data_IF_179934783115
#
_entry.id   IF_179934783115
#
_cell.length_a   1.000
_cell.length_b   1.000
_cell.length_c   1.000
_cell.angle_alpha   90.00
_cell.angle_beta   90.00
_cell.angle_gamma   90.00
#
_symmetry.space_group_name_H-M   'P 1'
#
loop_
_entity.id
_entity.type
_entity.pdbx_description
1 polymer ?
#
# COMPACT_ATOMS: atom_id res chain seq x y z
N UNK A 1 -3.68 -39.82 2.08
CA UNK A 1 -3.34 -38.88 3.08
C UNK A 1 -3.98 -37.40 2.39
N UNK A 2 -5.26 -36.92 2.61
CA UNK A 2 -4.97 -35.38 2.27
C UNK A 2 -4.20 -34.71 2.81
N UNK A 3 -3.28 -33.74 2.58
CA UNK A 3 -2.83 -32.92 3.23
C UNK A 3 -3.84 -31.61 3.88
N UNK A 4 -3.65 -31.23 4.55
CA UNK A 4 -4.35 -30.10 5.18
C UNK A 4 -4.33 -28.84 4.63
N UNK A 5 -4.98 -28.66 3.80
CA UNK A 5 -4.51 -27.17 3.10
C UNK A 5 -4.59 -25.97 4.25
N UNK A 6 -3.43 -24.94 4.52
CA UNK A 6 -3.77 -23.62 5.41
C UNK A 6 -4.86 -23.24 4.81
N UNK A 7 -5.60 -22.72 6.22
CA UNK A 7 -6.98 -22.12 5.81
C UNK A 7 -7.00 -20.81 4.87
N UNK A 8 -5.68 -20.39 4.65
CA UNK A 8 -6.11 -19.14 3.82
C UNK A 8 -6.04 -19.70 2.73
N UNK A 9 -6.22 -20.96 2.26
CA UNK A 9 -6.41 -21.09 0.79
C UNK A 9 -7.98 -22.02 0.66
N UNK A 10 -8.71 -21.72 1.97
CA UNK A 10 -10.09 -21.85 1.66
C UNK A 10 -11.12 -20.77 1.88
N UNK A 11 -10.20 -19.47 2.47
CA UNK A 11 -10.70 -18.44 2.53
C UNK A 11 -11.52 -17.59 1.48
N UNK A 12 -13.20 -17.37 1.32
CA UNK A 12 -13.39 -16.77 0.45
C UNK A 12 -13.15 -15.77 0.08
N UNK A 13 -13.07 -15.33 -1.36
CA UNK A 13 -12.02 -14.45 -2.05
C UNK A 13 -12.60 -12.84 -1.28
N UNK A 14 -13.73 -12.51 -1.13
CA UNK A 14 -14.29 -11.39 -0.64
C UNK A 14 -13.94 -11.19 1.16
N UNK A 15 -13.35 -12.50 1.91
CA UNK A 15 -12.93 -12.29 3.17
C UNK A 15 -11.57 -12.31 2.96
N UNK A 16 -10.78 -12.76 2.15
CA UNK A 16 -9.36 -12.47 2.05
C UNK A 16 -9.53 -11.03 1.60
N UNK A 17 -9.98 -10.39 0.60
CA UNK A 17 -9.99 -8.95 0.31
C UNK A 17 -10.42 -7.94 1.39
N UNK A 18 -11.05 -8.18 2.45
CA UNK A 18 -11.32 -7.43 3.44
C UNK A 18 -10.42 -7.34 4.75
N UNK A 19 -9.53 -8.84 4.37
CA UNK A 19 -8.28 -9.18 5.14
C UNK A 19 -7.33 -8.24 4.52
N UNK A 20 -7.24 -8.10 3.35
CA UNK A 20 -6.22 -7.08 2.60
C UNK A 20 -6.07 -5.63 3.24
N UNK A 21 -7.89 -5.20 2.91
CA UNK A 21 -8.33 -4.16 3.32
C UNK A 21 -7.81 -3.35 4.94
N UNK A 22 -7.92 -4.45 5.78
CA UNK A 22 -7.45 -4.22 7.18
C UNK A 22 -5.82 -4.46 7.47
N UNK A 23 -5.29 -5.09 6.41
CA UNK A 23 -3.36 -5.11 6.78
C UNK A 23 -3.07 -3.82 6.08
N UNK A 24 -3.73 -3.25 4.85
CA UNK A 24 -3.75 -1.87 4.45
C UNK A 24 -3.40 -1.03 5.34
N UNK A 25 -4.74 -0.60 5.76
CA UNK A 25 -5.21 0.07 6.64
C UNK A 25 -4.41 0.69 7.98
N UNK A 26 -4.30 -0.77 8.65
CA UNK A 26 -3.26 -0.87 9.76
C UNK A 26 -2.04 -0.68 9.54
N UNK A 27 -1.20 -1.00 8.45
CA UNK A 27 -0.01 -0.14 8.19
C UNK A 27 -0.20 1.31 8.00
N UNK A 28 -1.34 1.66 7.78
CA UNK A 28 -1.70 3.24 7.38
C UNK A 28 -1.84 3.85 8.80
N UNK A 29 -2.51 3.51 9.63
CA UNK A 29 -2.74 3.82 10.80
C UNK A 29 -1.71 3.67 11.92
N UNK A 30 -0.56 2.89 11.70
CA UNK A 30 0.62 2.91 12.47
C UNK A 30 1.71 4.04 12.88
N UNK A 31 1.01 4.83 11.53
CA UNK A 31 1.34 6.71 11.77
C UNK A 31 0.66 7.65 13.23
N UNK A 32 -0.65 6.98 13.44
CA UNK A 32 -0.72 8.09 14.41
C UNK A 32 -0.45 7.66 16.26
N UNK A 33 0.34 6.52 16.20
CA UNK A 33 0.42 5.98 17.35
C UNK A 33 2.15 6.82 18.06
N UNK A 34 2.96 6.49 16.69
CA UNK A 34 4.72 6.60 16.63
C UNK A 34 4.72 7.94 16.98
N UNK A 35 4.55 9.26 16.35
CA UNK A 35 4.80 10.32 16.10
C UNK A 35 4.71 11.65 17.17
N UNK A 36 5.05 11.18 18.57
CA UNK A 36 5.65 12.17 19.73
C UNK A 36 6.74 12.84 19.46
N UNK A 37 7.95 12.27 19.03
CA UNK A 37 9.37 12.94 19.16
C UNK A 37 10.12 13.12 17.65
N UNK A 38 10.60 14.43 16.94
CA UNK A 38 11.12 14.59 16.03
C UNK A 38 12.17 13.79 15.29
N UNK A 39 12.84 13.62 16.25
CA UNK A 39 14.44 12.84 15.87
C UNK A 39 14.30 11.35 15.31
N UNK A 40 13.49 10.89 15.50
CA UNK A 40 12.86 9.18 15.12
C UNK A 40 12.52 9.30 13.77
N UNK A 41 11.99 10.13 13.40
CA UNK A 41 11.03 10.29 11.43
C UNK A 41 12.23 10.37 10.68
N UNK A 42 13.49 10.29 10.43
CA UNK A 42 13.95 10.25 9.25
C UNK A 42 14.34 8.87 8.56
N UNK A 43 14.90 8.14 9.78
CA UNK A 43 15.41 6.61 9.34
C UNK A 43 14.45 5.74 9.08
N UNK A 44 13.45 5.83 9.79
CA UNK A 44 12.04 4.93 9.79
C UNK A 44 10.90 5.51 8.81
N UNK A 45 10.85 6.51 8.43
CA UNK A 45 10.03 7.26 7.56
C UNK A 45 10.08 6.26 6.53
N UNK A 46 11.29 6.80 5.68
CA UNK A 46 11.39 5.97 4.16
C UNK A 46 11.25 4.23 4.01
N UNK A 47 11.86 3.64 5.36
CA UNK A 47 10.70 2.48 5.39
C UNK A 47 9.37 1.98 5.49
N UNK A 48 9.13 2.67 6.63
CA UNK A 48 7.61 2.91 6.81
C UNK A 48 6.32 3.34 5.43
N UNK A 49 7.08 4.51 4.77
CA UNK A 49 6.28 5.17 3.71
C UNK A 49 6.40 4.02 2.54
N UNK A 50 7.66 3.18 2.19
CA UNK A 50 7.73 1.99 1.51
C UNK A 50 6.89 1.21 1.94
N UNK A 51 6.87 0.80 2.44
CA UNK A 51 5.72 -0.22 2.86
C UNK A 51 4.59 0.13 2.58
N UNK A 52 4.01 1.21 3.09
CA UNK A 52 2.51 1.38 2.74
C UNK A 52 2.02 1.89 1.11
N UNK A 53 3.26 1.99 0.30
CA UNK A 53 2.70 2.26 -0.95
C UNK A 53 2.99 0.48 -1.40
N UNK A 54 3.45 -0.04 -1.16
CA UNK A 54 3.90 -1.47 -1.62
C UNK A 54 2.75 -2.22 -1.54
N UNK A 55 2.14 -1.88 0.05
CA UNK A 55 1.37 -3.23 0.42
C UNK A 55 0.26 -3.78 -0.65
N UNK A 56 -0.50 -3.07 -1.20
CA UNK A 56 -1.47 -3.36 -2.25
C UNK A 56 -0.76 -3.97 -3.54
N UNK A 57 0.04 -3.66 -4.20
CA UNK A 57 2.02 -4.55 -4.86
C UNK A 57 2.03 -5.59 -4.28
N UNK A 58 2.47 -5.66 -3.13
CA UNK A 58 3.01 -7.10 -2.36
C UNK A 58 1.66 -8.13 -2.53
N UNK A 59 0.68 -7.35 -2.07
CA UNK A 59 -0.41 -8.24 -1.62
C UNK A 59 -1.17 -9.01 -3.23
N UNK A 60 -0.94 -8.30 -4.33
CA UNK A 60 -1.05 -8.55 -5.49
C UNK A 60 -0.32 -9.38 -6.36
N UNK A 61 1.09 -9.75 -5.57
CA UNK A 61 2.31 -10.71 -6.32
C UNK A 61 2.52 -11.83 -5.62
N UNK A 62 1.80 -12.47 -4.22
CA UNK A 62 1.76 -13.72 -3.82
C UNK A 62 1.44 -14.20 -4.64
N UNK A 63 0.47 -14.69 -5.24
CA UNK A 63 -0.30 -15.70 -6.14
C UNK A 63 -1.62 -15.40 -6.68
N UNK A 64 -2.04 -15.52 -7.55
CA UNK A 64 -3.25 -15.45 -8.45
C UNK A 64 -4.50 -14.90 -7.97
N UNK A 65 -4.37 -16.05 -6.73
CA UNK A 65 -5.94 -15.60 -6.50
C UNK A 65 -6.07 -14.56 -5.41
N UNK A 66 -4.81 -13.79 -4.72
CA UNK A 66 -4.46 -13.45 -3.86
C UNK A 66 -4.35 -11.55 -4.83
N UNK A 67 -3.81 -12.05 -5.95
CA UNK A 67 -3.99 -10.49 -7.03
C UNK A 67 -5.40 -10.56 -7.21
N UNK A 68 -6.67 -11.37 -7.48
CA UNK A 68 -8.00 -11.59 -7.74
C UNK A 68 -8.60 -10.61 -7.00
N UNK A 69 -8.29 -11.11 -5.78
CA UNK A 69 -8.70 -10.80 -4.34
C UNK A 69 -8.25 -9.30 -4.17
N UNK A 70 -7.17 -8.83 -4.10
CA UNK A 70 -6.90 -7.37 -4.65
C UNK A 70 -7.18 -6.34 -5.36
N UNK A 71 -7.27 -7.03 -6.87
CA UNK A 71 -7.89 -5.81 -7.66
C UNK A 71 -9.05 -5.97 -7.82
N UNK A 72 -9.96 -7.07 -6.90
CA UNK A 72 -11.39 -6.56 -7.20
C UNK A 72 -12.11 -6.44 -5.75
N UNK A 73 -11.23 -5.79 -4.70
CA UNK A 73 -11.36 -4.67 -3.69
C UNK A 73 -10.70 -3.44 -3.96
N UNK A 74 -11.66 -2.45 -4.65
CA UNK A 74 -11.15 -1.18 -4.65
C UNK A 74 -10.35 -0.14 -3.39
N UNK A 75 -11.08 -1.47 -1.87
CA UNK A 75 -10.17 -0.56 -0.55
C UNK A 75 -8.81 -0.98 -0.46
N UNK A 76 -8.37 -1.56 -1.36
CA UNK A 76 -7.17 -1.54 -0.74
C UNK A 76 -6.23 -0.85 -1.79
N UNK A 77 -7.19 -0.04 -2.54
CA UNK A 77 -6.22 0.82 -3.47
C UNK A 77 -6.84 2.76 -3.08
N UNK A 78 -6.59 2.53 -2.18
CA UNK A 78 -6.89 4.11 -1.47
C UNK A 78 -6.08 4.87 -1.17
N UNK A 79 -4.89 4.73 -0.99
CA UNK A 79 -3.39 5.28 -0.64
C UNK A 79 -2.51 5.62 -1.71
N UNK A 80 -2.21 6.92 -1.83
CA UNK A 80 -0.84 7.36 -2.66
C UNK A 80 -0.04 7.81 -1.56
N UNK A 81 1.12 7.30 -1.69
CA UNK A 81 2.44 8.10 -0.89
C UNK A 81 3.50 8.69 -2.03
N UNK A 82 3.33 9.85 -2.20
CA UNK A 82 4.39 10.51 -3.28
C UNK A 82 5.67 11.80 -2.08
N UNK A 83 6.70 11.29 -2.05
CA UNK A 83 7.72 11.97 -1.79
C UNK A 83 9.02 11.96 -2.34
N UNK A 84 9.30 13.35 -2.72
CA UNK A 84 10.15 14.18 -3.58
C UNK A 84 11.41 14.47 -2.69
N UNK A 85 12.80 14.00 -2.67
CA UNK A 85 13.92 14.16 -2.15
C UNK A 85 15.33 14.75 -2.89
N UNK A 86 16.09 15.27 -2.81
CA UNK A 86 17.02 15.61 -3.78
C UNK A 86 17.93 14.16 -3.95
N UNK A 87 17.56 13.11 -3.59
CA UNK A 87 17.76 11.66 -4.40
C UNK A 87 16.95 11.48 -5.13
N UNK A 88 15.91 11.99 -5.22
CA UNK A 88 14.42 11.47 -6.18
C UNK A 88 14.14 12.73 -7.19
N UNK A 89 15.35 13.76 -7.06
CA UNK A 89 14.93 14.66 -8.45
C UNK A 89 14.97 13.91 -9.89
N UNK A 90 15.83 12.63 -9.67
CA UNK A 90 15.18 11.91 -10.60
C UNK A 90 14.30 11.08 -11.16
N UNK A 91 13.52 11.01 -10.02
CA UNK A 91 12.65 9.72 -10.48
C UNK A 91 12.02 10.38 -12.02
N UNK A 92 11.50 9.59 -12.97
CA UNK A 92 11.29 10.27 -14.53
C UNK A 92 9.40 10.12 -14.32
N UNK A 93 9.34 11.42 -14.62
CA UNK A 93 7.84 12.37 -13.88
C UNK A 93 6.61 10.84 -14.21
N UNK A 94 7.20 9.97 -15.76
CA UNK A 94 6.65 8.97 -16.31
C UNK A 94 6.30 8.07 -14.98
N UNK A 95 7.33 7.75 -14.18
CA UNK A 95 7.08 6.64 -13.07
C UNK A 95 5.89 6.81 -12.14
N UNK A 96 5.80 8.05 -11.80
CA UNK A 96 5.33 8.67 -10.70
C UNK A 96 3.47 8.75 -11.59
N UNK A 97 3.76 9.24 -12.82
CA UNK A 97 1.82 9.30 -13.31
C UNK A 97 1.58 7.97 -13.70
N UNK A 98 2.30 6.86 -14.11
CA UNK A 98 1.87 5.61 -14.43
C UNK A 98 1.26 5.18 -12.55
N UNK A 99 2.09 5.51 -11.83
CA UNK A 99 1.51 4.86 -10.49
C UNK A 99 0.10 5.42 -9.93
N UNK A 100 0.36 6.93 -10.28
CA UNK A 100 -0.89 7.45 -9.74
C UNK A 100 -2.12 7.06 -10.50
N UNK A 101 -1.92 6.58 -11.60
CA UNK A 101 -3.25 6.37 -12.36
C UNK A 101 -3.40 5.35 -12.52
N UNK A 102 -2.22 4.22 -12.48
CA UNK A 102 -2.57 2.82 -11.59
C UNK A 102 -3.28 2.56 -10.47
N UNK A 103 -3.20 3.19 -9.51
CA UNK A 103 -3.91 3.43 -8.01
C UNK A 103 -5.53 3.91 -8.09
N UNK A 104 -5.39 5.29 -9.25
CA UNK A 104 -6.61 5.54 -8.96
C UNK A 104 -7.49 4.67 -10.11
N UNK A 105 -6.99 3.82 -11.40
CA UNK A 105 -7.99 3.15 -11.93
C UNK A 105 -8.75 1.59 -10.71
N UNK A 106 -7.13 1.30 -10.04
CA UNK A 106 -7.94 0.74 -9.02
C UNK A 106 -8.39 0.96 -7.70
N UNK A 107 -8.71 2.22 -7.35
CA UNK A 107 -9.78 2.42 -6.37
C UNK A 107 -11.41 2.66 -6.83
N UNK A 108 -11.32 2.71 -7.93
CA UNK A 108 -13.25 3.03 -8.85
C UNK A 108 -13.37 4.25 -8.33
N UNK A 109 -14.41 4.20 -7.52
CA UNK A 109 -15.30 5.55 -6.91
C UNK A 109 -14.85 5.70 -5.61
N UNK A 110 -13.91 4.86 -4.88
CA UNK A 110 -13.79 4.96 -3.36
C UNK A 110 -12.60 6.11 -3.39
N UNK A 111 -13.02 7.26 -2.45
CA UNK A 111 -11.93 8.32 -2.00
C UNK A 111 -10.58 8.63 -1.64
N UNK A 112 -9.82 8.58 -2.46
CA UNK A 112 -8.31 8.49 -2.05
C UNK A 112 -7.61 9.52 -1.33
N UNK A 113 -6.74 8.60 -0.18
CA UNK A 113 -6.08 9.68 1.40
C UNK A 113 -4.23 9.58 0.22
N UNK A 114 -4.27 10.83 0.34
CA UNK A 114 -2.73 11.38 -0.59
C UNK A 114 -1.90 12.32 0.16
N UNK A 115 -1.11 11.37 0.97
CA UNK A 115 0.36 12.10 1.53
C UNK A 115 1.45 12.48 0.42
N UNK A 116 1.79 13.42 0.88
CA UNK A 116 2.64 14.29 -0.10
C UNK A 116 3.97 14.67 0.99
N UNK A 117 5.00 14.64 0.63
CA UNK A 117 5.92 14.77 1.16
C UNK A 117 7.17 15.40 0.44
N UNK A 118 7.50 16.46 0.86
CA UNK A 118 8.82 17.12 0.22
C UNK A 118 9.80 17.43 1.68
N UNK A 119 10.93 16.88 0.63
CA UNK A 119 12.13 17.18 1.51
C UNK A 119 12.90 18.51 1.68
N UNK A 120 13.07 19.53 1.89
CA UNK A 120 14.07 20.58 1.97
C UNK A 120 15.55 20.61 2.08
N UNK A 121 16.21 19.42 1.52
CA UNK A 121 17.66 19.32 1.53
C UNK A 121 18.22 20.01 0.21
#
# INVERSE_FOLDING_TARGET
ERAHLHPIRNTPVEVLGHIFEIAVQDANDTRAETFGTPEYCDLLSENVMATRKRMPFVLSAVCQRWRFAALHNPRVWVYICLYSTARTKYWPFGHMHELVQLVVSRSGQIPLHLDLYVSDD
#
